data_IF_691713127455
#
_entry.id   IF_691713127455
#
_cell.length_a   1.000
_cell.length_b   1.000
_cell.length_c   1.000
_cell.angle_alpha   90.00
_cell.angle_beta   90.00
_cell.angle_gamma   90.00
#
_symmetry.space_group_name_H-M   'P 1'
#
loop_
_entity.id
_entity.type
_entity.pdbx_description
1 polymer ?
#
# COMPACT_ATOMS: atom_id res chain seq x y z
N UNK A 1 25.67 64.99 -28.83
CA UNK A 1 26.16 65.66 -27.27
C UNK A 1 24.81 66.46 -26.86
N UNK A 2 25.21 66.41 -25.56
CA UNK A 2 25.29 65.49 -24.81
C UNK A 2 23.83 64.94 -23.89
N UNK A 3 24.16 64.14 -22.88
CA UNK A 3 24.21 63.79 -21.53
C UNK A 3 24.02 64.48 -20.43
N UNK A 4 23.05 64.12 -19.29
CA UNK A 4 23.18 63.16 -18.80
C UNK A 4 22.03 63.25 -17.33
N UNK A 5 21.41 62.38 -16.42
CA UNK A 5 22.72 61.08 -16.12
C UNK A 5 21.49 59.71 -15.36
N UNK A 6 22.46 58.91 -14.61
CA UNK A 6 21.63 57.97 -14.07
C UNK A 6 21.73 58.44 -12.45
N UNK A 7 21.02 57.59 -11.74
CA UNK A 7 21.09 55.74 -11.10
C UNK A 7 19.57 55.81 -10.58
N UNK A 8 19.43 54.64 -9.81
CA UNK A 8 20.26 53.40 -10.04
C UNK A 8 18.87 52.13 -9.77
N UNK A 9 19.12 51.20 -10.56
CA UNK A 9 18.35 49.86 -10.41
C UNK A 9 18.74 48.86 -9.34
N UNK A 10 17.50 48.33 -8.18
CA UNK A 10 17.88 46.63 -8.50
C UNK A 10 16.63 46.06 -9.48
N UNK A 11 17.37 44.92 -10.01
CA UNK A 11 16.25 43.90 -10.57
C UNK A 11 15.92 43.11 -9.77
N UNK A 12 14.76 42.90 -9.50
CA UNK A 12 14.36 41.79 -9.26
C UNK A 12 13.15 40.49 -10.21
N UNK A 13 14.44 40.00 -10.88
CA UNK A 13 13.58 38.79 -11.96
C UNK A 13 13.62 37.64 -10.66
N UNK A 14 12.11 37.65 -9.87
CA UNK A 14 12.42 36.49 -9.12
C UNK A 14 12.31 35.07 -10.09
N UNK A 15 13.49 34.38 -10.49
CA UNK A 15 13.66 32.97 -10.96
C UNK A 15 12.74 32.00 -9.77
N UNK A 16 11.75 32.03 -10.63
CA UNK A 16 10.83 30.77 -9.81
C UNK A 16 11.75 29.38 -10.13
N UNK A 17 12.54 29.38 -9.50
CA UNK A 17 12.92 27.39 -9.73
C UNK A 17 11.66 26.28 -9.58
N UNK A 18 12.15 25.69 -10.60
CA UNK A 18 10.61 24.48 -10.34
C UNK A 18 11.06 23.64 -9.32
N UNK A 19 10.46 22.76 -8.80
CA UNK A 19 11.16 22.17 -7.15
C UNK A 19 11.84 20.95 -7.99
N UNK A 20 13.06 20.76 -7.12
CA UNK A 20 14.11 19.96 -8.07
C UNK A 20 13.67 18.23 -7.41
N UNK A 21 13.67 17.65 -8.54
CA UNK A 21 13.44 16.13 -8.59
C UNK A 21 14.92 15.67 -8.25
N UNK A 22 14.46 15.29 -6.57
CA UNK A 22 15.37 14.65 -6.15
C UNK A 22 15.25 13.31 -6.42
N UNK A 23 15.61 12.33 -7.34
CA UNK A 23 15.33 10.99 -7.71
C UNK A 23 16.30 9.75 -7.18
N UNK A 24 16.02 9.37 -6.39
CA UNK A 24 17.27 8.22 -5.94
C UNK A 24 18.17 8.60 -4.63
N UNK A 25 17.61 9.14 -3.52
CA UNK A 25 18.12 8.95 -2.38
C UNK A 25 17.30 9.18 -1.49
N UNK A 26 16.45 8.35 -0.34
CA UNK A 26 15.57 8.62 0.60
C UNK A 26 16.54 9.17 1.66
N UNK A 27 15.45 10.13 2.05
CA UNK A 27 15.73 11.07 3.19
C UNK A 27 15.53 11.32 4.99
N UNK A 28 16.11 11.48 5.70
CA UNK A 28 16.16 11.58 6.99
C UNK A 28 14.45 10.89 7.72
N UNK A 29 13.53 11.94 6.82
CA UNK A 29 12.30 11.77 6.93
C UNK A 29 11.78 10.48 7.10
N UNK A 30 12.36 10.11 6.44
CA UNK A 30 11.49 8.42 6.59
C UNK A 30 12.01 7.65 7.96
N UNK A 31 13.14 8.28 8.71
CA UNK A 31 13.23 7.27 9.89
C UNK A 31 11.93 7.98 10.94
N UNK A 32 11.55 9.48 10.57
CA UNK A 32 11.02 9.79 11.66
C UNK A 32 9.45 9.36 11.52
N UNK A 33 8.99 8.31 10.56
CA UNK A 33 8.08 7.72 10.07
C UNK A 33 7.10 7.11 11.32
N UNK A 34 5.77 7.27 11.93
CA UNK A 34 4.68 6.59 12.93
C UNK A 34 4.73 5.06 12.22
N UNK A 35 5.92 4.09 12.06
CA UNK A 35 5.52 2.73 11.79
C UNK A 35 4.89 2.42 13.04
N UNK A 36 4.40 2.97 14.46
CA UNK A 36 3.17 2.42 14.70
C UNK A 36 1.76 2.73 14.52
N UNK A 37 1.56 3.71 13.21
CA UNK A 37 0.55 4.44 12.84
C UNK A 37 -0.42 3.42 12.39
N UNK A 38 -2.03 3.53 13.07
CA UNK A 38 -3.14 2.19 12.84
C UNK A 38 -2.73 1.90 11.32
N UNK A 39 -2.31 2.38 10.42
CA UNK A 39 -2.82 2.17 8.64
C UNK A 39 -1.82 0.87 8.62
N UNK A 40 -0.90 1.56 9.33
CA UNK A 40 0.49 0.20 9.12
C UNK A 40 0.46 -1.40 9.80
N UNK A 41 -1.09 -1.10 10.80
CA UNK A 41 -0.30 -2.46 11.97
C UNK A 41 -0.69 -3.83 11.65
N UNK A 42 -1.42 -3.83 9.86
CA UNK A 42 -1.75 -5.12 9.82
C UNK A 42 -0.51 -5.85 8.81
N UNK A 43 0.64 -4.88 8.70
CA UNK A 43 1.60 -5.28 7.81
C UNK A 43 2.45 -6.19 8.82
N UNK A 44 2.91 -7.55 8.42
CA UNK A 44 3.52 -8.41 9.45
C UNK A 44 4.96 -8.22 9.34
N UNK A 45 6.00 -7.06 9.08
CA UNK A 45 7.54 -6.48 8.87
C UNK A 45 7.07 -5.42 9.85
N UNK A 46 6.08 -4.78 9.94
CA UNK A 46 7.12 -3.12 10.67
C UNK A 46 7.63 -2.53 11.24
N UNK A 47 8.45 -3.30 11.95
CA UNK A 47 9.59 -3.11 13.09
C UNK A 47 10.80 -3.20 12.54
N UNK A 48 10.99 -4.77 11.13
CA UNK A 48 11.82 -4.65 10.23
C UNK A 48 11.86 -3.69 9.55
N UNK A 49 10.54 -3.05 8.72
CA UNK A 49 10.95 -2.13 7.69
C UNK A 49 11.10 -0.73 8.59
N UNK A 50 10.57 -0.20 9.47
CA UNK A 50 11.21 0.90 10.28
C UNK A 50 12.63 0.49 10.38
N UNK A 51 13.71 -0.38 11.13
CA UNK A 51 14.95 -0.56 10.71
C UNK A 51 15.62 -0.51 9.66
N UNK A 52 15.02 -1.26 8.62
CA UNK A 52 15.72 -0.78 7.27
C UNK A 52 15.66 0.72 6.89
N UNK A 53 14.44 1.36 7.08
CA UNK A 53 14.00 2.62 6.28
C UNK A 53 14.62 3.77 7.23
N UNK A 54 14.84 3.37 8.71
CA UNK A 54 16.37 4.20 9.76
C UNK A 54 17.60 3.91 8.91
N UNK A 55 18.00 2.66 8.57
CA UNK A 55 19.23 2.36 8.08
C UNK A 55 19.60 3.22 6.43
N UNK A 56 18.76 2.74 5.79
CA UNK A 56 18.68 3.87 4.62
C UNK A 56 18.16 5.57 4.46
N UNK A 57 17.97 5.91 5.85
CA UNK A 57 18.02 7.35 5.59
C UNK A 57 18.87 8.04 6.67
N UNK A 58 20.05 7.69 6.99
CA UNK A 58 21.01 7.72 8.22
C UNK A 58 22.05 8.13 6.92
N UNK A 59 22.67 9.57 6.95
CA UNK A 59 24.23 10.38 5.95
C UNK A 59 24.88 9.14 6.22
N UNK A 60 25.52 8.57 5.34
CA UNK A 60 27.20 7.70 5.20
C UNK A 60 28.04 8.00 6.31
N UNK A 61 27.98 9.19 6.84
CA UNK A 61 28.86 10.15 7.54
C UNK A 61 29.13 10.04 9.11
N UNK A 62 28.02 8.97 9.40
CA UNK A 62 27.58 8.77 10.88
C UNK A 62 27.89 7.35 11.17
N UNK A 63 27.98 6.46 10.75
CA UNK A 63 28.48 5.10 10.94
C UNK A 63 30.46 5.32 11.62
N UNK A 64 30.91 6.27 11.51
CA UNK A 64 32.14 5.97 11.79
C UNK A 64 32.80 6.56 13.67
N UNK A 65 31.47 6.51 14.39
CA UNK A 65 31.56 6.52 15.47
C UNK A 65 31.30 6.33 16.66
N UNK A 66 30.75 4.91 16.75
CA UNK A 66 30.44 4.37 17.18
C UNK A 66 30.93 2.95 17.24
N UNK A 67 32.20 2.65 17.63
CA UNK A 67 32.94 1.76 18.22
C UNK A 67 33.81 1.62 19.61
N UNK A 68 32.58 1.99 20.59
CA UNK A 68 33.16 0.94 21.94
C UNK A 68 32.04 1.09 23.07
N UNK A 69 32.24 -0.65 23.19
CA UNK A 69 31.38 -0.66 24.44
C UNK A 69 29.90 -0.86 23.61
N UNK A 70 29.29 -2.11 23.58
CA UNK A 70 29.26 -3.32 24.28
C UNK A 70 29.34 -4.88 23.78
N UNK A 71 29.58 -6.15 25.00
CA UNK A 71 30.07 -7.12 24.47
C UNK A 71 29.19 -8.04 24.04
N UNK A 72 28.28 -8.69 22.98
CA UNK A 72 27.89 -9.69 22.69
C UNK A 72 27.76 -10.24 21.62
N UNK A 73 27.88 -11.47 21.15
CA UNK A 73 27.60 -12.10 19.49
C UNK A 73 27.08 -12.07 18.23
N UNK A 74 27.61 -10.67 17.59
CA UNK A 74 26.81 -10.60 16.10
C UNK A 74 27.85 -10.63 15.19
N UNK A 75 27.54 -11.28 13.92
CA UNK A 75 28.54 -11.09 12.88
C UNK A 75 28.11 -9.99 11.95
N UNK A 76 29.35 -9.00 12.87
CA UNK A 76 30.18 -7.88 11.90
C UNK A 76 29.95 -7.91 10.44
N UNK A 77 29.18 -7.38 9.87
CA UNK A 77 29.46 -6.87 8.63
C UNK A 77 29.72 -5.48 8.41
N UNK A 78 30.76 -5.88 7.59
CA UNK A 78 31.88 -4.42 7.28
C UNK A 78 30.69 -3.11 6.35
N UNK A 79 30.69 -2.11 7.41
CA UNK A 79 29.57 -0.85 7.16
C UNK A 79 30.15 -0.06 5.81
N UNK A 80 31.42 -0.40 5.55
CA UNK A 80 31.91 0.40 4.14
C UNK A 80 31.09 -0.03 2.79
N UNK A 81 30.36 -1.80 2.76
CA UNK A 81 29.51 -1.78 1.51
C UNK A 81 28.27 -1.51 1.91
N UNK A 82 28.40 -0.38 2.23
CA UNK A 82 26.57 0.41 2.19
C UNK A 82 26.75 1.57 1.08
N UNK A 83 26.87 1.10 -0.43
CA UNK A 83 26.12 1.77 -1.21
C UNK A 83 26.01 0.47 -1.98
N UNK A 84 25.30 -0.82 -1.63
CA UNK A 84 24.61 -1.63 -2.04
C UNK A 84 23.53 -1.95 -2.64
N UNK A 85 23.88 -1.74 -4.32
CA UNK A 85 22.07 -2.09 -4.55
C UNK A 85 21.55 -3.29 -4.53
N UNK A 86 20.27 -2.86 -4.17
CA UNK A 86 19.16 -4.17 -4.25
C UNK A 86 19.34 -4.23 -2.18
N UNK A 87 19.10 -3.03 -1.63
CA UNK A 87 18.96 -3.29 -0.04
C UNK A 87 17.36 -3.82 0.31
N UNK A 88 16.56 -3.30 -0.83
CA UNK A 88 14.90 -2.96 -0.07
C UNK A 88 14.32 -4.78 -0.65
N UNK A 89 14.80 -4.88 -1.85
CA UNK A 89 14.96 -7.22 -2.48
C UNK A 89 15.54 -7.38 -1.65
N UNK A 90 16.71 -7.84 -1.40
CA UNK A 90 17.11 -8.95 -0.02
C UNK A 90 16.63 -8.67 1.27
N UNK A 91 16.33 -7.54 1.88
CA UNK A 91 14.74 -6.77 3.00
C UNK A 91 14.26 -8.12 2.83
N UNK A 92 13.37 -7.51 1.87
CA UNK A 92 11.96 -8.24 1.48
C UNK A 92 11.96 -9.71 0.88
N UNK A 93 12.94 -10.08 0.70
CA UNK A 93 13.34 -10.91 0.56
C UNK A 93 13.72 -12.70 1.92
N UNK A 94 14.26 -11.62 2.66
CA UNK A 94 14.91 -12.38 3.90
C UNK A 94 13.26 -12.44 4.94
N UNK A 95 12.41 -11.49 4.95
CA UNK A 95 11.20 -11.05 5.33
C UNK A 95 11.06 -12.14 5.59
N UNK A 96 10.71 -12.27 3.82
CA UNK A 96 9.45 -13.48 3.27
C UNK A 96 9.93 -15.00 3.57
N UNK A 97 11.10 -15.58 3.45
CA UNK A 97 11.61 -16.46 4.18
C UNK A 97 11.14 -17.16 5.78
N UNK A 98 11.92 -15.81 6.41
CA UNK A 98 11.37 -15.77 7.99
C UNK A 98 9.94 -15.85 8.32
N UNK A 99 9.41 -15.44 7.83
CA UNK A 99 7.50 -15.64 7.79
C UNK A 99 7.22 -16.87 7.28
N UNK A 100 7.64 -17.44 5.83
CA UNK A 100 7.42 -18.88 5.78
C UNK A 100 8.44 -19.53 6.57
N UNK A 101 9.31 -19.69 7.52
CA UNK A 101 9.96 -20.86 8.50
C UNK A 101 9.13 -20.57 9.90
N UNK A 102 8.84 -19.82 10.03
CA UNK A 102 7.80 -19.07 11.45
C UNK A 102 6.05 -19.99 11.55
N UNK A 103 5.85 -19.27 9.86
CA UNK A 103 4.35 -20.25 9.84
C UNK A 103 4.78 -21.65 9.52
N UNK A 104 6.03 -22.24 9.82
CA UNK A 104 5.87 -23.71 9.26
C UNK A 104 5.35 -23.81 7.95
N UNK A 105 5.15 -23.18 7.09
CA UNK A 105 4.84 -23.15 5.28
C UNK A 105 5.02 -22.97 4.05
N UNK A 106 5.22 -23.35 3.27
CA UNK A 106 6.30 -23.47 2.03
C UNK A 106 5.92 -21.61 2.01
N UNK A 107 6.84 -21.10 0.97
CA UNK A 107 6.93 -20.18 0.37
C UNK A 107 5.70 -19.62 -0.58
N UNK A 108 5.32 -18.38 -0.58
CA UNK A 108 3.91 -18.30 -1.71
C UNK A 108 4.24 -18.73 -2.97
N UNK A 109 3.39 -18.65 -3.79
CA UNK A 109 3.36 -19.31 -5.55
C UNK A 109 2.78 -18.27 -6.32
N UNK A 110 3.14 -18.16 -7.67
CA UNK A 110 2.26 -17.38 -8.34
C UNK A 110 1.25 -18.51 -8.97
N UNK A 111 -0.33 -17.40 -9.31
CA UNK A 111 -1.64 -18.25 -9.69
C UNK A 111 -1.17 -18.81 -11.49
N UNK A 112 -0.92 -20.11 -11.95
CA UNK A 112 -0.11 -20.37 -12.85
C UNK A 112 -1.47 -19.80 -13.67
N UNK A 113 -1.18 -19.63 -14.78
CA UNK A 113 -2.02 -19.36 -16.37
C UNK A 113 -1.76 -20.97 -17.10
N UNK A 114 -2.67 -21.45 -17.87
CA UNK A 114 -2.79 -22.29 -18.48
C UNK A 114 -1.47 -22.83 -19.50
N UNK A 115 -1.04 -24.18 -18.89
CA UNK A 115 0.62 -24.72 -19.65
C UNK A 115 1.83 -24.17 -18.47
N UNK A 116 1.30 -23.36 -17.53
CA UNK A 116 2.94 -23.08 -17.01
C UNK A 116 2.30 -23.47 -15.21
N UNK A 117 4.06 -24.26 -14.92
CA UNK A 117 3.63 -24.66 -13.42
C UNK A 117 3.34 -23.47 -12.44
N UNK A 118 3.14 -23.25 -11.29
CA UNK A 118 3.17 -22.54 -10.47
C UNK A 118 4.36 -21.86 -9.79
N UNK A 119 5.11 -21.09 -9.81
CA UNK A 119 6.66 -20.44 -9.10
C UNK A 119 6.36 -19.75 -7.61
N UNK A 120 8.01 -20.74 -7.24
CA UNK A 120 8.05 -19.93 -5.82
C UNK A 120 8.37 -18.32 -5.83
N UNK A 121 6.93 -17.87 -5.16
CA UNK A 121 7.84 -16.55 -5.23
C UNK A 121 8.87 -15.66 -4.32
N UNK A 122 9.75 -14.58 -5.02
CA UNK A 122 10.95 -14.14 -4.15
C UNK A 122 11.08 -12.97 -4.94
N UNK A 123 11.83 -12.33 -3.70
CA UNK A 123 11.77 -10.83 -4.03
C UNK A 123 13.72 -11.03 -4.73
N UNK A 124 13.76 -9.66 -5.58
CA UNK A 124 15.29 -9.70 -6.28
C UNK A 124 15.29 -8.08 -6.74
N UNK A 125 16.52 -7.89 -7.10
CA UNK A 125 17.03 -6.66 -8.12
C UNK A 125 16.11 -6.22 -8.89
N UNK A 126 16.09 -4.96 -8.82
CA UNK A 126 14.48 -4.82 -10.26
C UNK A 126 16.14 -4.87 -11.81
N UNK A 127 17.29 -5.01 -11.30
CA UNK A 127 18.27 -5.58 -12.55
C UNK A 127 18.19 -6.79 -13.06
N UNK A 128 17.45 -7.76 -12.23
CA UNK A 128 17.19 -9.73 -12.40
C UNK A 128 15.75 -8.88 -14.35
N UNK A 129 15.16 -7.99 -13.77
CA UNK A 129 13.99 -8.04 -14.95
C UNK A 129 14.71 -7.51 -16.03
N UNK A 130 14.58 -8.24 -17.00
CA UNK A 130 14.93 -7.84 -18.73
C UNK A 130 14.59 -6.82 -19.63
N UNK A 131 15.09 -5.89 -19.98
CA UNK A 131 14.94 -4.45 -20.58
C UNK A 131 13.87 -4.88 -21.49
N UNK A 132 12.88 -4.26 -21.59
CA UNK A 132 11.72 -4.75 -22.51
C UNK A 132 10.65 -5.49 -21.87
N UNK A 133 10.64 -6.40 -21.16
CA UNK A 133 10.00 -7.15 -20.22
C UNK A 133 8.95 -7.08 -19.48
N UNK A 134 7.99 -6.77 -20.23
CA UNK A 134 6.44 -6.49 -18.52
C UNK A 134 6.70 -7.08 -17.36
N UNK A 135 6.81 -6.18 -16.57
CA UNK A 135 6.94 -6.74 -15.07
C UNK A 135 5.96 -7.67 -14.45
N UNK A 136 4.91 -7.85 -15.10
CA UNK A 136 3.84 -8.63 -14.86
C UNK A 136 4.21 -10.10 -15.30
N UNK A 137 4.54 -10.20 -16.37
CA UNK A 137 4.56 -11.24 -17.17
C UNK A 137 5.86 -11.74 -16.13
N UNK A 138 7.07 -11.33 -16.40
CA UNK A 138 7.76 -11.55 -15.30
C UNK A 138 8.23 -11.76 -13.93
N UNK A 139 7.38 -11.80 -13.38
CA UNK A 139 6.69 -12.18 -12.01
C UNK A 139 5.96 -13.30 -12.30
N UNK A 140 5.31 -13.28 -13.24
CA UNK A 140 4.36 -14.71 -13.28
C UNK A 140 4.46 -15.86 -13.80
N UNK A 141 5.88 -15.68 -14.38
CA UNK A 141 6.45 -16.85 -15.39
C UNK A 141 7.90 -17.26 -14.48
N UNK A 142 8.60 -16.64 -13.39
CA UNK A 142 9.42 -16.92 -13.33
C UNK A 142 9.58 -16.76 -11.47
N UNK A 143 8.31 -16.72 -10.77
CA UNK A 143 8.17 -15.82 -9.57
C UNK A 143 8.73 -14.90 -8.83
N UNK A 144 10.40 -14.21 -9.54
CA UNK A 144 10.79 -13.25 -9.16
C UNK A 144 9.94 -11.95 -9.30
N UNK A 145 10.30 -11.00 -7.85
CA UNK A 145 9.70 -9.94 -7.55
C UNK A 145 10.81 -8.66 -7.80
N UNK A 146 10.89 -8.38 -9.24
CA UNK A 146 11.53 -7.17 -8.92
C UNK A 146 11.64 -5.78 -8.72
N UNK A 147 12.69 -5.79 -7.79
CA UNK A 147 12.29 -4.64 -6.43
C UNK A 147 13.30 -3.63 -6.60
N UNK A 148 12.80 -2.25 -6.47
CA UNK A 148 13.72 -1.16 -6.53
C UNK A 148 14.09 -0.44 -5.33
N UNK A 149 14.98 0.27 -4.65
CA UNK A 149 15.50 0.99 -3.49
C UNK A 149 14.95 2.03 -3.45
N UNK A 150 13.36 2.11 -3.68
CA UNK A 150 12.60 3.50 -3.03
C UNK A 150 11.38 2.75 -2.14
N UNK A 151 10.49 3.69 -1.73
CA UNK A 151 9.67 3.74 -0.44
C UNK A 151 8.51 3.02 -1.73
N UNK A 152 8.05 2.97 -3.06
CA UNK A 152 6.96 2.43 -3.93
C UNK A 152 7.17 1.33 -3.35
N UNK A 153 8.19 0.66 -3.75
CA UNK A 153 8.31 -0.58 -4.14
C UNK A 153 8.41 -1.63 -2.74
N UNK A 154 9.26 -0.83 -1.75
CA UNK A 154 9.02 -1.22 -0.36
C UNK A 154 7.35 -1.61 -0.14
N UNK A 155 6.69 -0.54 0.05
CA UNK A 155 5.18 -0.78 0.36
C UNK A 155 4.95 -1.78 -0.32
N UNK A 156 4.70 -2.09 -1.46
CA UNK A 156 4.33 -2.92 -2.87
C UNK A 156 5.11 -4.75 -2.03
N UNK A 157 6.18 -4.45 -1.78
CA UNK A 157 6.79 -5.62 -1.44
C UNK A 157 5.93 -6.11 0.21
N UNK A 158 5.72 -5.15 0.90
CA UNK A 158 4.95 -5.08 2.23
C UNK A 158 3.66 -5.32 1.94
N UNK A 159 3.14 -5.34 0.77
CA UNK A 159 1.79 -5.37 0.25
C UNK A 159 1.97 -7.06 -0.02
N UNK A 160 2.92 -7.51 -0.72
CA UNK A 160 3.33 -8.62 -1.38
C UNK A 160 3.56 -9.82 -0.11
N UNK A 161 4.30 -8.85 0.97
CA UNK A 161 4.25 -10.13 1.68
C UNK A 161 3.01 -9.97 2.91
N UNK A 162 1.95 -9.45 3.07
CA UNK A 162 1.13 -9.64 3.77
C UNK A 162 0.00 -10.06 2.95
N UNK A 163 -0.48 -10.44 1.80
CA UNK A 163 -1.38 -10.50 0.83
C UNK A 163 -0.97 -10.97 -0.42
N UNK A 164 0.12 -12.56 -0.38
CA UNK A 164 0.90 -12.88 -1.36
C UNK A 164 -0.30 -13.51 -2.36
N UNK A 165 -1.17 -14.26 -1.86
CA UNK A 165 -2.50 -14.70 -2.69
C UNK A 165 -2.97 -13.85 -3.28
N UNK A 166 -3.62 -12.73 -3.40
CA UNK A 166 -4.25 -11.57 -3.60
C UNK A 166 -3.47 -11.03 -4.92
N UNK A 167 -2.56 -10.25 -4.78
CA UNK A 167 -1.08 -10.22 -5.28
C UNK A 167 -0.65 -11.10 -6.73
N UNK A 168 -0.83 -12.23 -6.26
CA UNK A 168 -0.34 -13.48 -7.55
C UNK A 168 -2.34 -13.23 -8.25
N UNK A 169 -2.72 -13.16 -7.51
CA UNK A 169 -4.65 -13.97 -8.35
C UNK A 169 -4.52 -12.30 -8.88
N UNK A 170 -3.94 -10.93 -8.72
CA UNK A 170 -4.08 -10.02 -9.47
C UNK A 170 -3.68 -9.61 -10.43
N UNK A 171 -1.72 -10.38 -10.36
CA UNK A 171 -1.24 -10.69 -11.35
C UNK A 171 -1.87 -11.43 -12.56
N UNK A 172 -1.50 -12.71 -12.08
CA UNK A 172 -2.26 -13.77 -13.21
C UNK A 172 -3.64 -12.78 -14.22
N UNK A 173 -4.30 -12.42 -13.52
CA UNK A 173 -5.26 -11.12 -14.55
C UNK A 173 -4.47 -10.25 -15.17
N UNK A 174 -3.53 -9.55 -14.80
CA UNK A 174 -2.74 -8.57 -15.46
C UNK A 174 -1.91 -10.01 -16.84
N UNK A 175 -1.33 -11.08 -16.52
CA UNK A 175 -0.70 -11.99 -17.51
C UNK A 175 -2.02 -12.08 -19.03
N UNK A 176 -3.28 -12.76 -18.03
CA UNK A 176 -4.56 -12.86 -19.29
C UNK A 176 -4.54 -11.27 -20.11
N UNK A 177 -4.68 -10.56 -19.55
CA UNK A 177 -5.36 -9.51 -20.34
C UNK A 177 -3.84 -9.26 -21.36
N UNK A 178 -2.75 -8.95 -20.46
CA UNK A 178 -1.51 -8.69 -21.63
C UNK A 178 -1.51 -10.45 -23.06
N UNK A 179 -1.83 -11.20 -22.49
CA UNK A 179 -1.68 -11.97 -23.94
C UNK A 179 -3.02 -11.79 -24.47
N UNK A 180 -4.20 -11.37 -24.07
CA UNK A 180 -5.34 -10.99 -24.72
C UNK A 180 -5.20 -9.46 -26.42
N UNK A 181 -4.66 -9.09 -25.38
CA UNK A 181 -4.58 -7.17 -26.17
C UNK A 181 -2.81 -7.48 -26.63
N UNK A 182 -2.23 -7.85 -26.10
CA UNK A 182 -0.70 -7.04 -26.59
C UNK A 182 0.12 -6.30 -25.69
N UNK A 183 1.01 -5.40 -25.44
CA UNK A 183 1.50 -4.50 -24.97
C UNK A 183 0.91 -3.07 -25.19
N UNK A 184 -0.70 -3.36 -25.53
CA UNK A 184 -1.48 -1.55 -25.58
C UNK A 184 -1.00 -0.57 -24.50
N UNK A 185 -0.97 0.47 -25.31
CA UNK A 185 -0.69 1.42 -24.23
C UNK A 185 -2.00 1.92 -23.30
N UNK A 186 -3.51 1.47 -24.34
CA UNK A 186 -4.70 1.41 -23.59
C UNK A 186 -5.01 0.43 -22.80
N UNK A 187 -4.43 0.48 -21.60
CA UNK A 187 -5.36 -0.79 -20.06
C UNK A 187 -6.88 -1.13 -20.99
N UNK A 188 -7.15 -2.30 -20.55
CA UNK A 188 -8.16 -2.68 -20.37
C UNK A 188 -9.14 -2.52 -19.43
N UNK A 189 -10.35 -2.32 -18.89
CA UNK A 189 -11.01 -2.41 -17.29
C UNK A 189 -10.49 -3.55 -16.00
N UNK A 190 -10.69 -4.53 -16.97
CA UNK A 190 -9.14 -5.35 -15.48
C UNK A 190 -8.34 -4.79 -15.49
N UNK A 191 -7.43 -4.65 -16.00
CA UNK A 191 -6.36 -3.69 -16.11
C UNK A 191 -6.43 -2.56 -14.71
N UNK A 192 -7.82 -1.76 -14.91
CA UNK A 192 -7.52 -0.71 -14.54
C UNK A 192 -8.22 -0.71 -13.34
N UNK A 193 -9.12 -1.63 -13.00
CA UNK A 193 -9.47 -2.08 -11.68
C UNK A 193 -8.32 -2.72 -10.72
N UNK A 194 -7.60 -3.37 -11.44
CA UNK A 194 -6.32 -4.02 -10.60
C UNK A 194 -5.52 -2.64 -10.42
N UNK A 195 -5.23 -2.11 -11.26
CA UNK A 195 -4.30 -0.50 -10.88
C UNK A 195 -4.79 0.04 -9.86
N UNK A 196 -6.12 0.39 -9.87
CA UNK A 196 -6.68 1.10 -8.80
C UNK A 196 -6.76 0.91 -7.52
N UNK A 197 -6.91 -0.21 -7.62
CA UNK A 197 -7.10 -1.57 -6.06
C UNK A 197 -5.74 -1.42 -5.56
N UNK A 198 -4.65 -2.05 -6.95
CA UNK A 198 -2.90 -2.39 -5.96
C UNK A 198 -2.47 -1.18 -5.73
N UNK A 199 -2.96 0.05 -6.16
CA UNK A 199 -2.33 1.60 -5.98
C UNK A 199 -2.76 2.12 -4.76
N UNK A 200 -4.04 2.01 -4.38
CA UNK A 200 -4.94 2.64 -3.92
C UNK A 200 -6.30 2.12 -3.13
N UNK A 201 -6.34 0.48 -2.76
CA UNK A 201 -7.11 -0.26 -2.53
C UNK A 201 -7.20 -0.06 -1.06
N UNK A 202 -8.27 -0.68 -0.32
CA UNK A 202 -8.00 -0.68 0.96
C UNK A 202 -9.08 -2.08 0.83
N UNK A 203 -9.30 -3.00 1.87
CA UNK A 203 -10.46 -3.87 2.50
C UNK A 203 -11.05 -3.58 4.02
N UNK A 204 -12.59 -3.33 3.78
CA UNK A 204 -13.44 -2.93 4.82
C UNK A 204 -13.81 -4.49 5.22
N UNK A 205 -13.58 -4.66 6.34
CA UNK A 205 -14.12 -6.35 7.25
C UNK A 205 -15.29 -5.97 7.51
N UNK A 206 -15.67 -6.46 8.18
CA UNK A 206 -17.00 -6.02 8.57
C UNK A 206 -18.30 -7.49 9.22
N UNK A 207 -18.61 -7.62 10.34
CA UNK A 207 -19.79 -8.49 10.89
C UNK A 207 -21.10 -7.45 10.79
N UNK A 208 -21.17 -6.70 10.30
CA UNK A 208 -22.69 -5.70 10.37
C UNK A 208 -22.72 -5.11 9.01
N UNK A 209 -23.62 -6.04 8.11
CA UNK A 209 -23.82 -5.38 6.75
C UNK A 209 -23.94 -4.00 6.79
N UNK A 210 -24.64 -3.28 7.24
CA UNK A 210 -25.48 -2.45 7.21
C UNK A 210 -24.19 -1.06 7.08
N UNK A 211 -22.74 -1.54 7.46
CA UNK A 211 -21.47 -0.66 7.74
C UNK A 211 -21.00 -0.47 6.70
N UNK A 212 -21.21 -1.51 5.52
CA UNK A 212 -20.68 -1.49 4.11
C UNK A 212 -21.38 -1.52 2.88
N UNK A 213 -22.64 -1.67 3.18
CA UNK A 213 -23.80 -1.16 2.28
C UNK A 213 -23.73 0.64 2.43
N UNK A 214 -23.63 0.98 3.74
CA UNK A 214 -23.56 2.15 4.01
C UNK A 214 -22.24 3.05 3.03
N UNK A 215 -21.41 2.19 3.31
CA UNK A 215 -20.60 2.72 2.56
C UNK A 215 -20.29 2.67 1.17
N UNK A 216 -21.05 1.78 0.56
CA UNK A 216 -21.53 1.99 -0.96
C UNK A 216 -22.36 2.61 -1.46
N UNK A 217 -23.15 2.97 -0.44
CA UNK A 217 -24.16 4.18 -0.85
C UNK A 217 -23.87 5.70 -0.48
N UNK A 218 -22.75 5.58 -0.02
CA UNK A 218 -22.01 7.15 0.09
C UNK A 218 -22.74 7.77 1.59
N UNK A 219 -23.15 6.95 2.65
CA UNK A 219 -23.81 7.36 3.56
C UNK A 219 -22.81 6.76 5.17
N UNK A 220 -21.81 8.49 4.64
CA UNK A 220 -20.56 8.43 5.64
C UNK A 220 -21.15 8.46 7.41
N UNK A 221 -22.28 9.07 7.42
CA UNK A 221 -22.78 8.75 8.70
C UNK A 221 -23.10 7.07 9.51
N UNK A 222 -23.37 6.64 8.65
CA UNK A 222 -23.87 5.12 8.93
C UNK A 222 -22.72 4.06 8.69
N UNK A 223 -21.78 4.81 8.01
CA UNK A 223 -20.63 3.74 7.74
C UNK A 223 -19.43 4.22 8.48
N UNK A 224 -19.04 5.24 9.00
CA UNK A 224 -17.95 5.83 9.47
C UNK A 224 -18.05 6.40 10.92
N UNK A 225 -19.22 7.15 11.17
CA UNK A 225 -19.51 8.47 12.35
C UNK A 225 -20.67 7.00 13.37
N UNK A 226 -21.62 7.28 13.07
CA UNK A 226 -22.57 6.47 14.11
C UNK A 226 -22.13 4.71 14.53
N UNK A 227 -21.29 3.70 13.96
CA UNK A 227 -20.81 2.74 14.31
C UNK A 227 -19.50 3.03 15.07
N UNK A 228 -18.73 4.36 15.06
CA UNK A 228 -17.71 4.07 15.91
C UNK A 228 -17.28 3.59 16.92
N UNK A 229 -18.22 3.19 18.19
CA UNK A 229 -17.77 2.42 18.92
C UNK A 229 -17.55 0.92 18.55
N UNK A 230 -17.92 0.57 17.48
CA UNK A 230 -17.52 -0.63 16.92
C UNK A 230 -16.79 -0.92 15.76
N UNK A 231 -15.81 -0.03 15.64
CA UNK A 231 -14.54 0.06 14.47
C UNK A 231 -13.56 -0.47 15.70
N UNK A 232 -12.47 -1.29 15.10
CA UNK A 232 -11.31 -1.93 15.45
C UNK A 232 -10.43 -0.58 16.26
N UNK A 233 -10.23 -1.14 17.35
CA UNK A 233 -8.94 0.49 17.34
C UNK A 233 -7.71 -0.95 17.00
N UNK A 234 -6.52 -0.31 15.69
CA UNK A 234 -6.08 -1.88 15.92
C UNK A 234 -4.59 -1.51 17.09
N UNK A 235 -4.58 -0.17 17.66
CA UNK A 235 -3.47 -0.04 19.33
C UNK A 235 -3.88 -0.95 20.03
N UNK A 236 -5.31 -1.25 20.13
CA UNK A 236 -5.59 -1.75 21.12
C UNK A 236 -7.47 -2.57 20.69
N UNK A 237 -6.89 -3.66 19.89
CA UNK A 237 -7.46 -4.69 19.40
C UNK A 237 -9.31 -5.32 20.29
N UNK A 238 -10.07 -4.72 19.97
CA UNK A 238 -11.17 -5.51 20.95
C UNK A 238 -11.92 -6.77 19.84
N UNK A 239 -12.43 -7.51 20.98
CA UNK A 239 -13.00 -8.83 20.78
C UNK A 239 -14.41 -8.05 20.14
N UNK A 240 -15.03 -7.22 21.06
CA UNK A 240 -16.32 -6.51 20.72
C UNK A 240 -16.29 -5.92 19.11
N UNK A 241 -15.59 -5.72 18.61
CA UNK A 241 -15.47 -4.68 17.45
C UNK A 241 -15.83 -5.56 16.17
N UNK A 242 -16.89 -4.68 15.43
CA UNK A 242 -17.75 -5.22 14.04
C UNK A 242 -17.31 -4.60 12.94
N UNK A 243 -16.26 -3.72 12.88
CA UNK A 243 -15.69 -3.46 11.66
C UNK A 243 -14.45 -3.20 11.73
N UNK A 244 -13.63 -3.31 10.71
CA UNK A 244 -12.15 -3.07 10.33
C UNK A 244 -11.66 -2.51 9.16
N UNK A 245 -10.44 -1.66 8.78
CA UNK A 245 -9.76 -1.51 7.85
C UNK A 245 -8.37 -2.04 7.35
N UNK A 246 -8.35 -2.64 6.62
CA UNK A 246 -6.77 -3.13 6.31
C UNK A 246 -6.65 -2.54 4.80
N UNK A 247 -5.31 -1.77 4.55
CA UNK A 247 -5.00 -1.13 3.65
C UNK A 247 -4.12 -2.10 2.93
N UNK A 248 -4.60 -2.44 1.17
CA UNK A 248 -4.26 -2.40 0.50
C UNK A 248 -2.86 -2.01 -0.70
N UNK A 249 -3.63 -0.73 -1.25
CA UNK A 249 -2.82 0.53 -1.74
C UNK A 249 -1.21 0.51 -1.35
N UNK A 250 -0.07 0.20 -1.74
CA UNK A 250 1.00 0.35 -1.38
C UNK A 250 1.41 2.19 -1.87
N UNK A 251 0.74 2.72 -3.34
CA UNK A 251 0.76 4.08 -3.15
C UNK A 251 -0.34 5.25 -2.09
N UNK A 252 -1.07 3.94 -1.58
CA UNK A 252 -2.00 4.89 -0.38
C UNK A 252 -0.97 5.03 1.01
N UNK A 253 -0.28 3.56 1.33
CA UNK A 253 0.40 3.86 2.27
C UNK A 253 1.60 5.18 2.17
N UNK A 254 2.47 4.63 0.76
CA UNK A 254 3.15 6.01 0.68
C UNK A 254 2.68 7.39 0.44
N UNK A 255 1.60 7.49 0.37
CA UNK A 255 0.23 8.83 0.32
C UNK A 255 0.06 9.51 1.99
N UNK A 256 0.12 8.25 2.74
CA UNK A 256 -0.61 8.36 4.02
C UNK A 256 1.04 8.87 5.14
N UNK A 257 2.09 9.22 4.50
CA UNK A 257 3.15 9.78 5.24
C UNK A 257 2.89 11.00 5.27
N UNK A 258 2.39 11.59 4.19
CA UNK A 258 1.94 13.21 4.01
C UNK A 258 0.80 13.47 3.67
N UNK A 259 -0.42 12.96 4.59
CA UNK A 259 -2.01 12.70 4.30
C UNK A 259 -2.20 14.06 4.21
N UNK A 260 -2.98 13.69 2.91
CA UNK A 260 -3.86 15.28 2.63
C UNK A 260 -4.98 14.73 2.58
N UNK A 261 -6.58 15.73 3.65
CA UNK A 261 -7.74 15.08 3.76
C UNK A 261 -8.70 15.11 3.01
N UNK A 262 -8.48 15.31 1.91
CA UNK A 262 -9.48 14.36 0.72
C UNK A 262 -8.63 13.68 0.07
N UNK A 263 -8.03 12.75 0.95
CA UNK A 263 -7.40 11.40 0.40
C UNK A 263 -8.39 10.14 0.56
N UNK A 264 -8.48 9.26 -0.69
CA UNK A 264 -9.40 8.34 -0.66
C UNK A 264 -9.01 6.73 -1.08
N UNK A 265 -9.35 6.21 -0.15
CA UNK A 265 -8.93 4.34 -0.71
C UNK A 265 -10.80 3.91 -1.60
N UNK A 266 -9.67 3.36 -2.65
CA UNK A 266 -10.90 2.40 -3.25
C UNK A 266 -11.09 0.59 -2.88
N UNK A 267 -12.02 0.63 -1.91
CA UNK A 267 -12.38 -0.42 -0.85
C UNK A 267 -13.36 -1.84 -1.56
N UNK A 268 -13.05 -2.78 -1.02
CA UNK A 268 -13.75 -3.95 -1.42
C UNK A 268 -14.29 -4.32 -0.15
N UNK A 269 -15.81 -4.60 -0.14
CA UNK A 269 -16.39 -5.19 1.19
C UNK A 269 -15.72 -6.93 1.89
N UNK A 270 -15.44 -7.01 2.79
CA UNK A 270 -15.35 -8.63 3.03
C UNK A 270 -16.32 -8.47 4.29
N UNK A 271 -17.75 -9.44 4.45
CA UNK A 271 -18.11 -9.87 5.43
C UNK A 271 -17.48 -10.96 6.32
N UNK A 272 -17.62 -10.72 7.27
CA UNK A 272 -16.89 -11.67 8.44
C UNK A 272 -18.37 -11.97 9.50
N UNK A 273 -17.93 -13.10 10.40
CA UNK A 273 -18.81 -13.22 11.17
C UNK A 273 -17.83 -12.89 12.35
N UNK A 274 -18.57 -12.79 13.71
CA UNK A 274 -18.09 -11.41 14.77
C UNK A 274 -16.71 -12.62 15.51
N UNK A 275 -16.64 -13.61 15.29
CA UNK A 275 -15.41 -14.45 15.42
C UNK A 275 -14.19 -14.23 14.97
N UNK A 276 -14.03 -13.22 13.94
CA UNK A 276 -12.98 -13.09 13.07
C UNK A 276 -11.83 -11.97 13.76
N UNK A 277 -13.09 -11.06 14.83
CA UNK A 277 -12.45 -9.97 15.74
C UNK A 277 -11.74 -10.90 16.98
N UNK A 278 -12.20 -12.00 17.06
CA UNK A 278 -11.21 -12.44 18.32
C UNK A 278 -10.20 -13.29 17.95
N UNK A 279 -10.16 -13.48 16.49
CA UNK A 279 -8.51 -13.88 16.20
C UNK A 279 -7.24 -12.64 15.90
N UNK A 280 -6.12 -13.72 16.54
CA UNK A 280 -4.65 -13.06 16.46
C UNK A 280 -4.72 -12.18 15.42
N UNK A 281 -3.84 -11.14 15.42
CA UNK A 281 -3.88 -10.45 13.51
C UNK A 281 -3.63 -11.36 12.23
N UNK A 282 -2.17 -12.04 12.77
CA UNK A 282 -1.35 -12.99 11.74
C UNK A 282 -2.93 -13.96 11.37
N UNK A 283 -3.53 -14.16 11.81
CA UNK A 283 -4.78 -15.23 11.30
C UNK A 283 -5.76 -14.59 10.37
N UNK A 284 -5.98 -13.41 11.02
CA UNK A 284 -7.03 -12.11 10.28
C UNK A 284 -6.37 -12.08 9.18
N UNK A 285 -5.06 -11.69 9.39
CA UNK A 285 -4.17 -11.37 7.62
C UNK A 285 -4.60 -12.75 6.53
N UNK A 286 -4.29 -13.63 6.93
CA UNK A 286 -4.36 -14.98 6.44
C UNK A 286 -5.73 -15.19 5.80
N UNK A 287 -6.56 -15.50 6.90
CA UNK A 287 -7.94 -15.56 6.28
C UNK A 287 -8.69 -13.96 5.30
N UNK A 288 -8.17 -13.13 5.52
CA UNK A 288 -8.19 -11.78 4.51
C UNK A 288 -7.62 -12.31 3.12
N UNK A 289 -6.10 -12.54 3.27
CA UNK A 289 -5.74 -12.86 1.81
C UNK A 289 -6.31 -13.87 1.19
N UNK A 290 -6.49 -15.44 1.59
CA UNK A 290 -8.03 -16.25 1.04
C UNK A 290 -8.90 -15.31 0.73
N UNK A 291 -10.00 -14.65 1.23
CA UNK A 291 -10.80 -14.54 1.34
C UNK A 291 -10.93 -12.75 -0.06
N UNK A 292 -9.56 -12.37 -0.19
CA UNK A 292 -9.73 -11.07 -1.17
C UNK A 292 -8.95 -11.46 -2.28
N UNK A 293 -8.60 -12.93 -2.58
CA UNK A 293 -7.84 -13.66 -3.03
C UNK A 293 -9.15 -14.15 -4.56
N UNK A 294 -10.42 -14.92 -3.37
CA UNK A 294 -11.61 -15.53 -4.05
C UNK A 294 -12.35 -14.17 -4.51
N UNK A 295 -12.45 -12.79 -3.61
CA UNK A 295 -12.94 -11.82 -4.53
C UNK A 295 -12.88 -11.34 -5.45
N UNK A 296 -11.55 -11.01 -5.64
CA UNK A 296 -10.96 -10.66 -6.63
C UNK A 296 -11.03 -11.62 -7.87
N UNK A 297 -10.50 -12.58 -7.83
CA UNK A 297 -10.68 -14.04 -9.01
C UNK A 297 -12.16 -13.25 -9.41
N UNK A 298 -13.31 -13.70 -8.36
CA UNK A 298 -14.85 -13.62 -8.66
C UNK A 298 -15.03 -11.99 -9.46
N UNK A 299 -14.65 -10.88 -9.24
CA UNK A 299 -14.56 -9.26 -9.79
C UNK A 299 -13.96 -9.25 -11.51
N UNK A 300 -12.84 -9.79 -11.47
CA UNK A 300 -11.93 -9.64 -12.21
C UNK A 300 -12.04 -10.47 -13.83
N UNK A 301 -12.65 -12.47 -13.25
CA UNK A 301 -13.47 -13.08 -14.57
C UNK A 301 -14.69 -12.48 -15.12
N UNK A 302 -15.04 -10.96 -14.65
CA UNK A 302 -16.32 -10.33 -15.57
C UNK A 302 -15.70 -9.47 -16.45
N UNK A 303 -16.67 -9.88 -17.67
CA UNK A 303 -16.39 -9.16 -18.80
C UNK A 303 -17.12 -7.54 -18.65
N UNK A 304 -17.76 -7.35 -17.64
CA UNK A 304 -18.05 -5.91 -17.22
C UNK A 304 -17.88 -5.59 -16.22
N UNK A 305 -16.53 -6.15 -15.64
CA UNK A 305 -15.70 -5.05 -14.10
C UNK A 305 -15.47 -3.98 -14.64
N UNK A 306 -15.45 -2.89 -13.50
CA UNK A 306 -14.70 -1.81 -13.58
C UNK A 306 -14.36 -1.03 -12.33
N UNK A 307 -13.21 0.06 -12.34
CA UNK A 307 -12.93 0.65 -10.91
C UNK A 307 -13.80 1.19 -10.40
N UNK A 308 -15.22 1.29 -11.03
CA UNK A 308 -16.41 1.60 -9.59
C UNK A 308 -17.38 0.94 -8.89
N UNK A 309 -16.92 -0.01 -9.14
CA UNK A 309 -17.07 -1.30 -8.11
C UNK A 309 -16.56 -1.41 -7.38
N UNK A 310 -15.23 -0.65 -7.14
CA UNK A 310 -14.82 -0.64 -5.69
C UNK A 310 -15.42 1.03 -4.47
N UNK A 311 -15.56 0.87 -3.85
CA UNK A 311 -16.09 1.75 -3.13
C UNK A 311 -15.39 2.54 -2.61
N UNK A 312 -15.59 3.73 -2.78
CA UNK A 312 -14.67 4.99 -2.05
C UNK A 312 -14.95 5.12 -0.52
N UNK A 313 -13.93 4.83 -0.08
CA UNK A 313 -13.87 5.21 1.63
C UNK A 313 -12.71 6.87 1.64
N UNK A 314 -12.91 7.93 2.10
CA UNK A 314 -12.23 8.63 2.87
C UNK A 314 -11.58 8.15 3.89
N UNK A 315 -10.00 7.82 3.82
CA UNK A 315 -9.10 6.84 4.67
C UNK A 315 -8.79 7.55 5.48
N UNK A 316 -8.92 8.85 5.89
CA UNK A 316 -8.66 9.42 6.90
C UNK A 316 -10.00 10.22 7.95
N UNK A 317 -11.04 9.19 7.21
CA UNK A 317 -12.72 9.66 7.80
C UNK A 317 -12.66 7.85 8.75
N UNK A 318 -12.00 7.23 8.57
CA UNK A 318 -12.15 5.97 9.24
C UNK A 318 -11.59 5.92 11.16
N UNK A 319 -12.24 5.54 11.51
CA UNK A 319 -12.08 5.73 12.85
C UNK A 319 -10.51 5.29 13.68
N UNK A 320 -9.92 6.04 14.78
CA UNK A 320 -8.74 5.59 14.53
C UNK A 320 -7.46 6.24 13.81
N UNK A 321 -8.03 6.13 12.74
CA UNK A 321 -6.62 6.28 11.48
C UNK A 321 -6.11 8.09 11.30
N UNK A 322 -6.81 8.98 12.06
CA UNK A 322 -6.26 10.19 12.27
C UNK A 322 -7.17 11.19 13.52
N UNK A 323 -6.48 11.80 14.04
CA UNK A 323 -6.26 12.30 15.30
C UNK A 323 -7.54 13.74 14.67
N UNK A 324 -7.78 14.33 13.94
CA UNK A 324 -9.04 15.31 13.49
C UNK A 324 -10.07 14.31 13.28
N UNK A 325 -10.79 13.07 13.48
CA UNK A 325 -11.53 12.48 12.60
C UNK A 325 -12.47 12.51 14.37
N UNK A 326 -11.55 12.24 15.45
CA UNK A 326 -12.31 12.26 16.30
C UNK A 326 -13.69 13.65 16.98
N UNK A 327 -13.48 14.45 16.15
CA UNK A 327 -14.11 15.61 16.26
C UNK A 327 -15.63 15.67 15.07
N UNK A 328 -16.76 15.72 15.20
CA UNK A 328 -17.50 15.25 14.67
C UNK A 328 -17.36 16.35 13.37
N UNK A 329 -17.27 17.59 13.45
CA UNK A 329 -17.00 18.84 11.98
C UNK A 329 -16.10 18.33 11.22
N UNK A 330 -15.27 17.28 11.70
CA UNK A 330 -14.63 16.88 10.83
C UNK A 330 -15.53 15.77 9.21
N UNK A 331 -16.29 15.43 9.68
CA UNK A 331 -16.90 14.64 8.93
C UNK A 331 -17.79 15.65 7.76
N UNK A 332 -18.52 16.83 8.20
CA UNK A 332 -19.21 18.09 7.67
C UNK A 332 -19.22 18.21 6.44
N UNK A 333 -17.14 17.86 6.21
CA UNK A 333 -16.74 18.62 4.82
C UNK A 333 -17.09 17.88 3.78
N UNK A 334 -18.23 18.72 3.17
CA UNK A 334 -18.70 18.37 2.23
C UNK A 334 -17.78 18.03 0.57
N UNK A 335 -16.74 18.52 0.51
CA UNK A 335 -15.43 18.15 -0.09
C UNK A 335 -15.05 17.08 -0.34
N UNK A 336 -15.02 16.34 1.01
CA UNK A 336 -14.50 15.46 1.65
C UNK A 336 -15.54 13.97 1.11
N UNK A 337 -16.92 14.30 2.43
CA UNK A 337 -17.84 13.44 2.72
C UNK A 337 -18.94 13.67 1.66
N UNK A 338 -19.14 13.78 0.54
CA UNK A 338 -19.67 14.22 -0.41
C UNK A 338 -20.41 13.15 -0.74
N UNK A 339 -22.21 13.63 -1.05
CA UNK A 339 -23.51 12.68 -1.29
C UNK A 339 -22.89 11.84 -2.05
N UNK A 340 -23.16 10.57 -2.06
CA UNK A 340 -22.74 9.66 -3.94
C UNK A 340 -23.67 10.68 -5.20
N UNK A 341 -23.77 9.61 -6.36
CA UNK A 341 -23.93 10.86 -7.25
C UNK A 341 -25.61 9.82 -7.36
N UNK A 342 -26.56 11.02 -7.15
CA UNK A 342 -27.57 10.64 -6.74
C UNK A 342 -27.94 9.74 -8.18
N UNK A 343 -28.71 8.53 -8.10
CA UNK A 343 -29.43 7.94 -9.41
C UNK A 343 -30.85 8.94 -9.45
N UNK A 344 -31.06 9.42 -10.59
CA UNK A 344 -32.55 10.25 -11.14
C UNK A 344 -33.19 9.10 -10.83
N UNK A 345 -33.58 9.12 -9.36
CA UNK A 345 -35.48 8.49 -9.40
C UNK A 345 -36.09 8.48 -10.58
N UNK A 346 -36.43 7.31 -11.42
CA UNK A 346 -36.88 7.68 -12.48
C UNK A 346 -38.24 7.60 -11.71
N UNK A 347 -39.00 8.79 -12.11
CA UNK A 347 -40.50 9.38 -11.52
C UNK A 347 -41.19 8.79 -12.32
N UNK A 348 -42.03 7.75 -11.44
CA UNK A 348 -42.84 6.80 -12.39
C UNK A 348 -43.98 7.35 -12.92
#
# INVERSE_FOLDING_TARGET
>A
MPASDLPTKPDSTACIEPPSKIEGTLDNSFAEIDWQAPWLLHITQRHYLSTTIERLSRPSQQMNSLSESDSLDEQYVDASDISTPDTIANVLKTAMQQQANHLEQPLPQTKPTHNQTPQTLQFVSQNALPEGEAYEHFIGTTGNIPTRDNLHDLFNGSIWLTFPKTKAVLNYYHMLEIAKQGISERRGRVRDTITVFDENGAVLVTSDASIGEALVDFDWQSSLVRPRDKWDDPTQPDDSAQVAVYIFGHALLEQLLYPRKPLCAHSIIIHVTQSFFTLPLAERIRFLDDKVAEYMDTLLSKDDVTPRQLAPLPILGVPHFWAENAVPSFYEDSYVFRSGRRQKNKKE
#
